data_IF_114036947430
#
_entry.id   IF_114036947430
#
_cell.length_a   1.000
_cell.length_b   1.000
_cell.length_c   1.000
_cell.angle_alpha   90.00
_cell.angle_beta   90.00
_cell.angle_gamma   90.00
#
_symmetry.space_group_name_H-M   'P 1'
#
loop_
_entity.id
_entity.type
_entity.pdbx_description
1 polymer ?
#
# COMPACT_ATOMS: atom_id res chain seq x y z
N UNK A 1 15.55 -6.49 6.10
CA UNK A 1 14.19 -6.60 7.00
C UNK A 1 13.96 -6.05 8.06
N UNK A 2 13.00 -5.51 7.98
CA UNK A 2 12.46 -3.99 9.23
C UNK A 2 11.78 -4.54 10.85
N UNK A 3 12.74 -5.51 11.54
CA UNK A 3 12.40 -6.02 12.55
C UNK A 3 11.88 -5.10 13.43
N UNK A 4 11.83 -3.44 12.97
CA UNK A 4 10.96 -2.27 13.90
C UNK A 4 9.74 -2.53 13.73
N UNK A 5 9.25 -2.65 12.46
CA UNK A 5 7.97 -3.04 11.71
C UNK A 5 6.98 -4.00 12.46
N UNK A 6 7.72 -5.20 12.47
CA UNK A 6 7.36 -6.40 12.59
C UNK A 6 7.09 -6.23 14.25
N UNK A 7 8.23 -5.85 14.93
CA UNK A 7 7.67 -5.59 16.59
C UNK A 7 6.42 -4.60 16.44
N UNK A 8 6.40 -3.45 15.85
CA UNK A 8 5.45 -2.54 16.01
C UNK A 8 3.88 -3.28 15.67
N UNK A 9 4.02 -4.53 14.86
CA UNK A 9 2.32 -4.86 14.68
C UNK A 9 2.15 -5.31 16.03
N UNK A 10 3.16 -5.82 16.94
CA UNK A 10 2.36 -5.37 18.58
C UNK A 10 1.60 -6.94 18.67
N UNK A 11 2.06 -7.92 17.98
CA UNK A 11 1.39 -9.00 18.82
C UNK A 11 1.82 -10.21 19.67
N UNK A 12 0.63 -10.31 20.73
CA UNK A 12 0.97 -11.47 21.64
C UNK A 12 0.96 -12.76 20.97
N UNK A 13 0.38 -13.28 20.30
CA UNK A 13 -0.30 -14.69 20.06
C UNK A 13 -0.02 -14.18 18.43
N UNK A 14 1.35 -15.39 17.98
CA UNK A 14 1.04 -15.60 15.96
C UNK A 14 0.52 -16.11 15.50
N UNK A 15 -0.73 -16.66 16.10
CA UNK A 15 -1.97 -17.28 15.62
C UNK A 15 -2.61 -16.49 14.49
N UNK A 16 -2.23 -14.79 14.42
CA UNK A 16 -2.88 -13.72 13.70
C UNK A 16 -2.12 -13.91 12.67
N UNK A 17 -1.25 -14.31 12.17
CA UNK A 17 0.32 -14.61 11.28
C UNK A 17 -0.77 -15.38 10.21
N UNK A 18 -0.56 -15.33 8.72
CA UNK A 18 0.01 -16.27 7.74
C UNK A 18 0.51 -15.98 6.85
N UNK A 19 1.20 -16.97 6.13
CA UNK A 19 1.80 -16.84 4.97
C UNK A 19 1.30 -16.88 3.39
N UNK A 20 -0.17 -17.46 3.79
CA UNK A 20 -1.08 -17.64 2.11
C UNK A 20 -2.31 -16.70 2.59
N UNK A 21 -2.81 -16.41 1.77
CA UNK A 21 -4.25 -16.17 1.38
C UNK A 21 -5.18 -16.81 1.02
N UNK A 22 -5.01 -18.41 0.73
CA UNK A 22 -6.16 -19.53 0.78
C UNK A 22 -6.94 -19.50 1.67
N UNK A 23 -8.26 -20.35 0.76
CA UNK A 23 -9.70 -20.12 1.47
C UNK A 23 -9.92 -19.02 2.47
N UNK A 24 -9.36 -18.00 1.68
CA UNK A 24 -10.03 -16.49 2.66
C UNK A 24 -11.34 -16.06 1.68
N UNK A 25 -12.06 -15.36 2.28
CA UNK A 25 -13.46 -14.93 2.14
C UNK A 25 -12.97 -13.83 1.19
N UNK A 26 -12.12 -12.67 2.41
CA UNK A 26 -11.65 -11.72 1.92
C UNK A 26 -10.16 -11.43 2.18
N UNK A 27 -9.64 -10.74 0.95
CA UNK A 27 -7.98 -10.29 0.33
C UNK A 27 -8.04 -8.63 0.45
N UNK A 28 -6.91 -8.60 1.32
CA UNK A 28 -6.81 -6.94 1.48
C UNK A 28 -5.42 -6.69 1.05
N UNK A 29 -4.88 -5.74 0.11
CA UNK A 29 -3.58 -5.98 -0.22
C UNK A 29 -3.45 -4.23 0.18
N UNK A 30 -2.81 -3.85 0.34
CA UNK A 30 -1.94 -2.37 1.04
C UNK A 30 -0.42 -2.20 0.42
N UNK A 31 0.31 -1.51 -0.56
CA UNK A 31 1.75 -0.55 0.22
C UNK A 31 2.38 -1.94 -0.79
N UNK A 32 2.05 -2.13 -1.83
CA UNK A 32 2.80 -3.39 -2.83
C UNK A 32 1.93 -3.01 -4.06
N UNK A 33 2.65 -3.40 -5.49
CA UNK A 33 3.12 -3.45 -6.74
C UNK A 33 2.67 -4.81 -7.16
N UNK A 34 2.58 -5.72 -6.82
CA UNK A 34 2.80 -7.43 -7.19
C UNK A 34 3.27 -7.56 -8.33
N UNK A 35 2.67 -7.20 -9.45
CA UNK A 35 3.05 -7.43 -10.66
C UNK A 35 4.53 -7.09 -11.07
N UNK A 36 5.16 -6.53 -10.59
CA UNK A 36 6.54 -5.94 -10.45
C UNK A 36 7.35 -6.40 -9.16
N UNK A 37 6.54 -6.32 -8.20
CA UNK A 37 7.74 -6.97 -6.78
C UNK A 37 7.78 -8.28 -6.42
N UNK A 38 6.16 -9.49 -6.60
CA UNK A 38 6.30 -10.26 -6.40
C UNK A 38 5.09 -10.87 -7.34
N UNK A 39 5.61 -11.40 -8.38
CA UNK A 39 4.25 -12.00 -9.61
C UNK A 39 3.51 -13.59 -8.83
N UNK A 40 4.81 -14.08 -7.71
CA UNK A 40 3.97 -15.74 -7.19
C UNK A 40 2.68 -15.07 -6.23
N UNK A 41 3.01 -14.07 -5.49
CA UNK A 41 1.99 -13.25 -4.54
C UNK A 41 0.28 -12.79 -5.58
N UNK A 42 0.86 -12.28 -6.87
CA UNK A 42 -0.09 -11.93 -7.58
C UNK A 42 -0.97 -13.17 -8.43
N UNK A 43 -0.08 -14.11 -8.45
CA UNK A 43 -0.70 -15.57 -9.03
C UNK A 43 -1.80 -16.08 -7.74
N UNK A 44 -0.92 -16.19 -6.98
CA UNK A 44 -1.69 -16.82 -5.50
C UNK A 44 -2.95 -15.86 -4.94
N UNK A 45 -2.93 -14.50 -5.00
CA UNK A 45 -4.52 -13.62 -5.19
C UNK A 45 -4.83 -13.93 -6.43
N UNK A 46 -4.56 -14.35 -7.64
CA UNK A 46 -5.74 -14.28 -8.35
C UNK A 46 -6.16 -15.55 -8.95
N UNK A 47 -5.48 -16.75 -8.11
CA UNK A 47 -5.91 -17.75 -7.91
C UNK A 47 -7.02 -18.16 -6.39
N UNK A 48 -6.88 -17.19 -5.46
CA UNK A 48 -7.86 -17.07 -4.65
C UNK A 48 -9.58 -16.49 -5.34
N UNK A 49 -9.20 -15.25 -5.80
CA UNK A 49 -10.35 -14.44 -6.54
C UNK A 49 -10.98 -15.55 -7.42
N UNK A 50 -10.41 -16.22 -8.21
CA UNK A 50 -10.87 -17.17 -9.57
C UNK A 50 -11.37 -18.00 -8.51
N UNK A 51 -10.76 -18.11 -6.86
CA UNK A 51 -12.03 -19.30 -6.24
C UNK A 51 -13.19 -18.65 -5.84
N UNK A 52 -13.70 -17.91 -5.96
CA UNK A 52 -14.32 -16.60 -4.94
C UNK A 52 -14.19 -15.70 -3.74
N UNK A 53 -12.99 -15.88 -3.76
CA UNK A 53 -12.34 -14.57 -2.50
C UNK A 53 -12.76 -13.33 -3.05
N UNK A 54 -12.98 -12.25 -2.30
CA UNK A 54 -13.27 -11.29 -2.68
C UNK A 54 -11.72 -10.29 -1.99
N UNK A 55 -11.45 -9.16 -3.33
CA UNK A 55 -10.03 -9.04 -3.89
C UNK A 55 -10.41 -7.13 -3.35
N UNK A 56 -9.73 -6.41 -2.29
CA UNK A 56 -9.89 -4.78 -1.95
C UNK A 56 -8.54 -5.09 -1.95
N UNK A 57 -8.27 -3.87 -2.94
CA UNK A 57 -6.70 -3.50 -3.39
C UNK A 57 -6.54 -1.91 -3.36
N UNK A 58 -5.84 -1.82 -2.47
CA UNK A 58 -5.69 0.09 -1.94
C UNK A 58 -3.98 0.25 -2.55
N UNK A 59 -4.54 0.74 -3.31
CA UNK A 59 -2.85 0.88 -3.90
C UNK A 59 -3.10 2.46 -4.68
N UNK A 60 -1.39 3.20 -4.67
CA UNK A 60 -1.48 4.25 -5.56
C UNK A 60 -1.94 4.36 -6.93
N UNK A 61 -1.82 3.35 -7.69
CA UNK A 61 -1.71 3.39 -8.83
C UNK A 61 -2.62 1.62 -9.13
N UNK A 62 -2.68 1.60 -10.43
CA UNK A 62 -3.16 0.36 -11.19
C UNK A 62 -2.46 -0.73 -11.08
N UNK A 63 -2.48 -1.74 -10.56
CA UNK A 63 -1.44 -3.08 -11.04
C UNK A 63 -2.27 -3.56 -12.45
N UNK A 64 -1.64 -4.00 -13.53
CA UNK A 64 -1.87 -4.62 -14.74
C UNK A 64 -2.51 -5.99 -14.63
N UNK A 65 -2.04 -6.91 -13.27
CA UNK A 65 -2.92 -7.85 -12.80
C UNK A 65 -3.85 -7.89 -11.75
N UNK A 66 -3.79 -7.07 -10.66
CA UNK A 66 -4.60 -7.30 -9.84
C UNK A 66 -5.95 -6.29 -9.74
N UNK A 67 -5.38 -4.81 -10.13
CA UNK A 67 -6.81 -4.04 -10.74
C UNK A 67 -7.41 -4.58 -11.32
N UNK A 68 -7.90 -5.47 -12.33
CA UNK A 68 -8.94 -5.68 -13.30
C UNK A 68 -9.43 -7.28 -12.59
N UNK A 69 -8.99 -7.33 -11.49
CA UNK A 69 -9.40 -8.85 -10.44
C UNK A 69 -10.01 -8.50 -9.42
N UNK A 70 -9.87 -7.21 -8.63
CA UNK A 70 -10.38 -6.77 -7.40
C UNK A 70 -12.10 -6.49 -7.25
N UNK A 71 -11.95 -7.05 -6.77
CA UNK A 71 -13.69 -6.62 -6.06
C UNK A 71 -13.69 -5.40 -6.12
N UNK A 72 -12.64 -5.00 -5.02
CA UNK A 72 -12.51 -2.95 -4.72
C UNK A 72 -11.53 -2.53 -5.19
N UNK A 73 -11.16 -1.84 -5.66
CA UNK A 73 -9.89 -0.98 -6.29
C UNK A 73 -9.74 0.19 -5.94
N UNK A 74 -9.10 0.99 -4.75
CA UNK A 74 -9.03 2.25 -4.79
C UNK A 74 -8.15 2.90 -5.07
N UNK A 75 -7.73 4.25 -4.98
CA UNK A 75 -6.09 4.65 -5.76
C UNK A 75 -6.23 5.79 -4.34
N UNK A 76 -5.24 5.43 -3.11
CA UNK A 76 -5.12 6.27 -2.14
C UNK A 76 -3.69 7.68 -2.46
N UNK A 77 -3.58 8.50 -1.71
CA UNK A 77 -2.55 9.34 -2.09
C UNK A 77 -1.40 8.73 -1.49
N UNK A 78 -0.03 8.98 -2.42
CA UNK A 78 0.80 8.87 -2.06
C UNK A 78 1.46 9.13 -0.53
N UNK A 79 1.84 8.13 0.49
CA UNK A 79 2.64 9.02 1.85
C UNK A 79 1.42 9.27 3.37
N UNK A 80 -0.22 8.79 2.56
CA UNK A 80 -1.33 8.57 3.38
C UNK A 80 -1.30 7.20 3.99
N UNK A 81 -0.63 6.43 3.64
CA UNK A 81 -0.75 4.72 3.98
C UNK A 81 -1.27 4.48 6.04
N UNK A 82 -0.44 5.12 6.47
CA UNK A 82 -0.85 5.53 8.17
C UNK A 82 -2.63 5.86 8.04
N UNK A 83 -3.07 7.31 7.38
CA UNK A 83 -4.32 7.63 7.99
C UNK A 83 -5.40 6.47 6.85
N UNK A 84 -4.77 5.95 5.23
CA UNK A 84 -5.94 4.85 4.94
C UNK A 84 -6.29 3.88 5.85
N UNK A 85 -5.02 3.29 7.16
CA UNK A 85 -5.68 2.05 8.25
C UNK A 85 -5.73 2.72 9.41
N UNK A 86 -5.48 4.00 9.88
CA UNK A 86 -6.37 4.68 10.69
C UNK A 86 -7.65 4.87 10.16
N UNK A 87 -8.66 4.96 9.16
CA UNK A 87 -9.82 4.73 8.96
C UNK A 87 -10.30 3.64 8.63
N UNK A 88 -9.88 2.37 7.67
CA UNK A 88 -10.17 1.37 7.97
C UNK A 88 -10.12 0.51 9.43
N UNK A 89 -9.03 0.91 10.52
CA UNK A 89 -9.02 0.63 11.71
C UNK A 89 -10.39 0.87 12.75
N UNK A 90 -10.73 2.09 12.32
CA UNK A 90 -11.88 2.99 12.99
C UNK A 90 -12.93 2.08 12.46
N UNK A 91 -13.40 2.11 11.42
CA UNK A 91 -14.56 1.60 10.48
C UNK A 91 -14.44 -0.35 11.28
N UNK A 92 -13.37 -0.86 11.21
CA UNK A 92 -13.38 -2.35 11.56
C UNK A 92 -13.69 -2.61 13.17
N UNK A 93 -13.28 -1.51 13.73
CA UNK A 93 -13.43 -1.42 15.28
C UNK A 93 -14.22 -1.08 16.20
N UNK A 94 -15.37 -0.14 15.44
CA UNK A 94 -16.34 0.44 15.85
C UNK A 94 -16.71 -0.05 17.15
N UNK A 95 -17.15 -1.43 17.03
CA UNK A 95 -18.05 -2.31 17.61
C UNK A 95 -17.61 -3.43 18.85
N UNK A 96 -15.62 -3.45 18.37
CA UNK A 96 -15.22 -3.61 19.48
C UNK A 96 -14.89 -3.53 20.80
N UNK A 97 -14.57 -4.50 21.55
CA UNK A 97 -14.19 -4.28 22.88
C UNK A 97 -12.60 -3.82 22.95
N UNK A 98 -12.48 -1.94 22.58
CA UNK A 98 -11.50 -1.61 23.02
C UNK A 98 -11.36 -1.51 24.18
N UNK A 99 -9.86 -0.82 24.52
CA UNK A 99 -9.40 -0.07 26.05
C UNK A 99 -10.05 1.83 25.24
N UNK A 100 -10.19 1.96 26.28
CA UNK A 100 -10.79 3.21 26.70
C UNK A 100 -9.65 4.43 26.24
N UNK A 101 -8.70 4.11 26.02
CA UNK A 101 -7.96 4.85 25.30
C UNK A 101 -7.83 4.61 23.93
N UNK A 102 -8.10 3.53 23.52
CA UNK A 102 -8.33 3.65 21.58
C UNK A 102 -9.54 4.44 21.86
N UNK A 103 -10.76 4.14 22.28
CA UNK A 103 -12.58 4.61 21.82
C UNK A 103 -12.07 6.38 22.08
N UNK A 104 -11.19 6.61 22.78
CA UNK A 104 -10.75 8.30 23.16
C UNK A 104 -10.09 8.81 21.20
N UNK A 105 -8.97 7.68 21.14
CA UNK A 105 -8.41 8.19 20.28
C UNK A 105 -9.38 8.18 18.94
N UNK A 106 -9.91 6.98 18.66
CA UNK A 106 -10.81 7.11 17.35
C UNK A 106 -12.13 8.05 17.45
N UNK A 107 -12.69 8.66 18.58
CA UNK A 107 -13.26 9.71 18.69
C UNK A 107 -13.11 11.01 17.92
N UNK A 108 -11.87 11.38 18.65
CA UNK A 108 -10.86 12.51 18.25
C UNK A 108 -10.33 12.54 17.02
N UNK A 109 -10.02 11.36 16.40
CA UNK A 109 -9.77 11.30 14.57
C UNK A 109 -10.60 12.16 14.18
N UNK A 110 -9.60 13.11 12.96
CA UNK A 110 -10.54 13.77 12.01
C UNK A 110 -10.59 13.24 11.23
N UNK A 111 -11.47 12.68 10.76
CA UNK A 111 -11.68 11.76 9.46
C UNK A 111 -11.26 12.80 8.11
N UNK A 112 -12.63 13.86 8.45
CA UNK A 112 -12.63 14.84 7.45
C UNK A 112 -11.24 15.12 7.09
N UNK A 113 -10.32 15.37 7.89
CA UNK A 113 -8.82 15.68 7.32
C UNK A 113 -8.09 14.90 6.53
N UNK A 114 -8.12 13.28 7.21
CA UNK A 114 -7.42 11.95 6.97
C UNK A 114 -8.27 11.86 5.19
N UNK A 115 -9.42 11.91 5.20
CA UNK A 115 -10.34 11.38 4.19
C UNK A 115 -9.55 12.43 2.82
N UNK A 116 -9.50 13.89 3.25
CA UNK A 116 -9.61 14.52 2.28
C UNK A 116 -8.18 14.54 1.42
N UNK A 117 -7.10 13.98 2.36
CA UNK A 117 -5.58 14.16 2.31
C UNK A 117 -5.33 12.44 2.05
N UNK A 118 -6.19 11.13 1.94
CA UNK A 118 -5.34 9.97 1.54
C UNK A 118 -6.48 9.35 0.17
N UNK A 119 -7.48 10.42 -0.09
CA UNK A 119 -8.55 10.06 -0.65
C UNK A 119 -9.07 8.85 -0.68
N UNK A 120 -9.53 8.36 0.44
CA UNK A 120 -10.03 7.48 1.10
C UNK A 120 -11.06 7.75 1.71
N UNK A 121 -12.44 8.01 1.46
CA UNK A 121 -13.69 8.58 2.20
C UNK A 121 -14.17 7.66 2.57
N UNK A 122 -15.77 7.84 3.50
CA UNK A 122 -16.78 7.84 3.60
C UNK A 122 -17.21 6.65 2.82
N UNK A 123 -17.55 6.69 1.50
CA UNK A 123 -17.83 5.94 0.45
C UNK A 123 -17.13 4.98 0.21
N UNK A 124 -15.97 5.08 -0.04
CA UNK A 124 -14.88 3.56 -0.10
C UNK A 124 -14.82 3.31 1.10
N UNK A 125 -15.08 3.57 2.12
CA UNK A 125 -15.12 2.44 3.36
C UNK A 125 -16.43 2.12 3.93
N UNK A 126 -17.45 2.54 3.84
CA UNK A 126 -18.92 2.00 3.51
C UNK A 126 -18.94 0.74 2.55
N UNK A 127 -18.38 1.04 1.10
CA UNK A 127 -18.21 -0.09 0.28
C UNK A 127 -17.52 -1.62 0.93
N UNK A 128 -16.27 -1.11 1.40
CA UNK A 128 -15.15 -2.07 1.96
C UNK A 128 -16.18 -2.68 2.92
N UNK A 129 -17.25 -2.18 4.20
CA UNK A 129 -17.84 -2.83 4.90
C UNK A 129 -18.79 -3.24 4.60
N UNK A 130 -19.38 -3.55 3.76
CA UNK A 130 -20.50 -3.77 3.00
C UNK A 130 -19.73 -5.23 2.13
N UNK A 131 -18.30 -5.55 1.55
CA UNK A 131 -17.91 -6.65 1.25
C UNK A 131 -16.98 -7.27 2.40
N UNK A 132 -17.11 -6.84 3.32
CA UNK A 132 -16.67 -7.08 4.92
C UNK A 132 -17.74 -8.19 5.65
N UNK A 133 -19.02 -7.64 5.52
CA UNK A 133 -20.11 -8.19 6.06
C UNK A 133 -20.28 -9.59 5.85
N UNK A 134 -20.26 -10.57 6.97
CA UNK A 134 -20.29 -11.86 7.06
C UNK A 134 -19.06 -12.37 7.11
N UNK A 135 -17.97 -11.92 6.84
CA UNK A 135 -16.56 -12.26 6.69
C UNK A 135 -15.92 -13.09 7.94
N UNK A 136 -15.92 -14.31 7.74
CA UNK A 136 -15.11 -15.05 8.98
C UNK A 136 -13.33 -15.61 8.78
N UNK A 137 -13.28 -15.10 7.12
CA UNK A 137 -11.93 -15.88 7.21
C UNK A 137 -10.83 -15.06 5.99
N UNK A 138 -10.75 -13.49 6.93
CA UNK A 138 -9.93 -12.38 5.71
C UNK A 138 -8.26 -12.70 6.14
N UNK A 139 -7.56 -12.05 5.13
CA UNK A 139 -6.30 -11.62 5.10
C UNK A 139 -6.01 -9.89 5.07
N UNK A 140 -4.81 -9.34 5.59
CA UNK A 140 -4.24 -8.10 5.34
C UNK A 140 -2.93 -7.99 5.22
N UNK A 141 -2.98 -8.42 3.30
CA UNK A 141 -1.06 -8.49 2.95
C UNK A 141 -1.01 -7.18 3.16
N UNK A 142 0.26 -7.05 4.59
CA UNK A 142 1.04 -6.01 4.11
C UNK A 142 2.17 -5.79 3.05
N UNK A 143 2.57 -4.66 2.03
CA UNK A 143 3.62 -4.96 1.40
C UNK A 143 4.39 -4.45 1.65
N UNK A 144 5.70 -4.58 1.33
CA UNK A 144 7.22 -3.98 1.25
C UNK A 144 7.30 -2.69 1.40
N UNK A 145 6.43 -1.63 0.42
CA UNK A 145 6.86 -0.20 0.25
C UNK A 145 5.89 0.13 1.66
N UNK A 146 5.83 -0.33 2.63
CA UNK A 146 4.95 -0.05 4.09
C UNK A 146 6.16 0.04 4.74
N UNK A 147 6.94 -0.86 4.66
CA UNK A 147 7.83 -1.10 5.71
C UNK A 147 9.03 0.12 5.65
N UNK A 148 9.24 0.99 4.71
CA UNK A 148 9.75 2.39 4.23
C UNK A 148 9.67 3.41 4.40
N UNK A 149 7.86 3.24 4.47
CA UNK A 149 7.22 4.60 4.93
C UNK A 149 8.07 5.08 6.42
N UNK A 150 8.07 6.81 6.24
CA UNK A 150 8.36 7.50 7.71
C UNK A 150 7.52 7.29 8.88
N UNK A 151 6.25 6.63 8.98
CA UNK A 151 5.90 6.34 10.07
C UNK A 151 5.23 4.80 9.54
N UNK A 152 5.63 3.80 9.17
CA UNK A 152 5.91 2.77 9.08
C UNK A 152 5.47 1.56 10.73
N UNK A 153 6.00 1.86 11.64
CA UNK A 153 5.90 1.77 12.61
C UNK A 153 4.09 1.78 13.13
N UNK A 154 3.40 3.01 12.79
CA UNK A 154 2.32 3.51 12.94
C UNK A 154 1.62 2.67 12.25
N UNK A 155 1.41 2.78 10.82
CA UNK A 155 0.88 1.74 9.80
C UNK A 155 0.97 0.22 10.27
N UNK A 156 2.26 -0.40 11.41
CA UNK A 156 1.85 -1.81 11.87
C UNK A 156 1.53 -1.87 12.82
N UNK A 157 1.29 -0.56 13.63
CA UNK A 157 0.39 -0.98 15.21
C UNK A 157 -1.27 -0.73 14.52
N UNK A 158 -1.89 -0.02 13.54
CA UNK A 158 -2.89 -0.06 13.06
C UNK A 158 -3.26 -1.89 12.36
N UNK A 159 -2.14 -1.79 11.97
CA UNK A 159 -2.46 -3.43 11.14
C UNK A 159 -2.48 -4.69 12.16
N UNK A 160 -1.55 -4.31 13.22
CA UNK A 160 -1.87 -5.54 14.42
C UNK A 160 -2.63 -5.39 15.02
N UNK A 161 -3.79 -3.73 15.57
CA UNK A 161 -4.77 -3.60 16.08
C UNK A 161 -5.89 -4.14 15.36
N UNK A 162 -5.91 -4.24 14.31
CA UNK A 162 -7.35 -4.84 13.29
C UNK A 162 -7.05 -6.08 13.21
N UNK A 163 -6.07 -6.59 13.50
CA UNK A 163 -5.48 -8.55 13.28
C UNK A 163 -5.74 -8.74 14.84
N UNK A 164 -5.65 -8.31 16.04
CA UNK A 164 -5.98 -8.58 17.50
C UNK A 164 -7.76 -8.48 17.52
N UNK A 165 -8.46 -8.10 16.68
CA UNK A 165 -9.58 -7.65 16.80
C UNK A 165 -10.93 -8.21 15.44
N UNK A 166 -10.05 -8.45 15.02
CA UNK A 166 -10.95 -8.99 14.02
C UNK A 166 -10.52 -10.17 13.60
N UNK A 167 -11.43 -11.32 12.60
CA UNK A 167 -11.07 -12.32 12.01
C UNK A 167 -10.23 -12.12 11.19
N UNK A 168 -9.40 -11.05 10.10
CA UNK A 168 -8.40 -10.59 9.16
C UNK A 168 -6.80 -11.03 10.04
N UNK A 169 -6.26 -12.03 9.31
CA UNK A 169 -4.88 -12.42 9.99
C UNK A 169 -3.87 -11.44 8.81
N UNK A 170 -2.79 -11.57 9.56
CA UNK A 170 -1.96 -10.46 9.06
C UNK A 170 -0.48 -11.49 7.76
N UNK A 171 -0.39 -10.88 6.66
CA UNK A 171 0.74 -11.48 5.68
C UNK A 171 1.30 -10.38 5.36
N UNK A 172 2.71 -10.62 5.51
CA UNK A 172 3.07 -9.61 5.29
C UNK A 172 4.46 -10.11 4.75
N UNK A 173 4.82 -9.01 3.02
CA UNK A 173 5.15 -9.63 1.88
C UNK A 173 6.89 -9.80 2.15
N UNK A 174 7.19 -10.65 1.54
CA UNK A 174 8.97 -11.24 1.57
C UNK A 174 9.10 -11.89 3.34
N UNK A 175 8.45 -11.81 4.22
CA UNK A 175 8.09 -12.29 5.28
C UNK A 175 7.81 -13.85 5.18
N UNK A 176 8.66 -14.96 6.61
CA UNK A 176 8.18 -16.01 6.70
C UNK A 176 7.50 -16.68 7.65
N UNK A 177 7.33 -17.40 8.60
CA UNK A 177 7.09 -17.81 9.77
C UNK A 177 8.50 -17.63 10.75
N UNK A 178 9.28 -18.03 10.55
CA UNK A 178 10.94 -17.78 10.69
C UNK A 178 10.95 -16.54 11.36
N UNK A 179 10.64 -15.29 10.52
CA UNK A 179 10.31 -13.75 10.90
C UNK A 179 9.66 -13.41 11.74
N UNK A 180 8.40 -13.73 12.42
CA UNK A 180 7.38 -13.47 13.10
C UNK A 180 7.87 -13.28 14.71
N UNK A 181 7.41 -12.43 14.90
CA UNK A 181 7.80 -11.45 16.37
C UNK A 181 6.78 -11.49 17.32
N UNK A 182 6.86 -11.77 18.36
CA UNK A 182 5.54 -11.75 19.68
C UNK A 182 6.20 -10.73 19.75
N UNK A 183 5.76 -9.37 20.04
CA UNK A 183 5.60 -8.11 20.77
C UNK A 183 4.32 -7.69 21.51
N UNK A 184 4.73 -7.14 22.82
CA UNK A 184 3.05 -6.04 23.43
C UNK A 184 2.63 -5.33 22.31
N UNK A 185 1.56 -5.15 22.34
CA UNK A 185 0.84 -3.88 21.49
C UNK A 185 0.88 -2.61 22.17
N UNK A 186 1.69 -1.46 21.49
CA UNK A 186 1.35 -0.26 21.57
C UNK A 186 0.38 0.78 21.60
N UNK A 187 0.08 1.75 21.63
CA UNK A 187 -0.47 2.70 21.07
C UNK A 187 -0.47 3.35 19.92
N UNK A 188 -1.46 3.41 19.34
CA UNK A 188 -0.73 4.12 18.26
C UNK A 188 -0.74 5.84 18.63
N UNK A 189 0.00 6.82 17.52
CA UNK A 189 0.11 8.50 17.67
C UNK A 189 -0.87 8.54 16.75
N UNK A 190 -1.37 10.26 17.18
CA UNK A 190 -2.03 11.01 16.31
C UNK A 190 -1.29 10.99 14.97
N UNK A 191 -2.10 11.10 13.81
CA UNK A 191 -2.14 10.52 12.27
C UNK A 191 -0.84 11.79 12.33
N UNK A 192 0.12 11.90 11.27
CA UNK A 192 0.86 12.93 11.50
C UNK A 192 -0.02 13.52 9.75
N UNK A 193 0.57 15.05 9.61
CA UNK A 193 0.62 15.57 8.63
C UNK A 193 0.69 14.57 7.23
N UNK A 194 -0.07 14.37 6.64
CA UNK A 194 -0.03 13.56 5.05
C UNK A 194 0.64 14.82 4.20
N UNK A 195 2.07 14.42 3.80
CA UNK A 195 2.04 14.75 2.95
C UNK A 195 1.81 15.47 1.57
N UNK A 196 1.87 16.69 0.80
CA UNK A 196 0.99 16.68 -0.43
C UNK A 196 2.51 16.28 -1.60
N UNK A 197 2.11 15.88 -2.27
CA UNK A 197 3.20 15.49 -3.54
C UNK A 197 3.05 16.51 -4.68
N UNK A 198 3.01 17.66 -4.30
CA UNK A 198 3.12 18.54 -5.42
C UNK A 198 3.72 18.42 -6.87
N UNK A 199 3.08 18.04 -7.86
CA UNK A 199 4.49 17.92 -8.99
C UNK A 199 3.75 16.40 -9.69
N UNK A 200 5.00 15.93 -10.43
CA UNK A 200 5.20 14.54 -10.46
C UNK A 200 5.97 13.48 -9.60
N UNK A 201 5.05 12.45 -9.64
CA UNK A 201 5.74 11.68 -8.72
C UNK A 201 6.42 10.50 -9.28
N UNK A 202 7.59 9.69 -8.78
CA UNK A 202 7.81 8.76 -9.40
C UNK A 202 7.97 7.58 -8.72
N UNK A 203 7.58 6.24 -8.68
CA UNK A 203 7.58 4.91 -8.49
C UNK A 203 8.54 3.78 -8.35
N UNK A 204 9.84 3.86 -7.76
CA UNK A 204 10.77 3.38 -8.13
C UNK A 204 10.30 1.83 -7.58
N UNK A 205 10.54 0.92 -8.78
CA UNK A 205 10.19 -0.48 -8.61
C UNK A 205 10.98 -1.72 -9.50
N UNK A 206 11.37 -2.94 -9.57
CA UNK A 206 12.23 -3.88 -10.01
C UNK A 206 11.84 -3.89 -11.42
N UNK A 207 12.85 -3.69 -12.01
CA UNK A 207 12.91 -3.56 -13.98
C UNK A 207 12.18 -5.62 -13.72
N UNK A 208 11.23 -5.78 -14.73
CA UNK A 208 10.70 -6.62 -15.64
C UNK A 208 12.20 -7.38 -16.73
N UNK A 209 12.62 -6.66 -16.84
CA UNK A 209 14.06 -7.37 -17.68
C UNK A 209 14.84 -5.72 -17.60
N UNK A 210 16.16 -6.34 -18.08
CA UNK A 210 17.20 -5.12 -17.88
C UNK A 210 17.30 -4.41 -18.93
N UNK A 211 16.65 -3.86 -19.83
CA UNK A 211 16.28 -3.01 -20.66
C UNK A 211 15.67 -2.36 -19.91
N UNK A 212 14.67 -2.33 -19.59
CA UNK A 212 13.52 -1.78 -18.72
C UNK A 212 14.20 -0.70 -18.34
N UNK A 213 15.50 -0.94 -17.39
CA UNK A 213 16.07 0.22 -16.69
C UNK A 213 16.19 1.69 -17.40
N UNK A 214 16.43 1.53 -18.42
CA UNK A 214 16.58 2.96 -19.48
C UNK A 214 15.57 3.75 -19.65
N UNK A 215 14.13 3.42 -19.09
CA UNK A 215 12.84 3.74 -18.88
C UNK A 215 12.30 4.55 -18.31
N UNK A 216 11.36 5.92 -18.43
CA UNK A 216 10.23 6.25 -17.29
C UNK A 216 9.29 5.60 -17.50
N UNK A 217 8.19 4.85 -17.09
CA UNK A 217 6.86 4.52 -17.82
C UNK A 217 5.71 5.44 -17.09
N UNK A 218 5.40 6.27 -18.10
CA UNK A 218 4.52 7.20 -17.44
C UNK A 218 3.01 7.11 -18.28
N UNK A 219 1.88 7.59 -17.91
CA UNK A 219 0.36 7.70 -18.12
C UNK A 219 0.45 9.00 -19.25
N UNK A 220 -0.89 9.12 -19.80
CA UNK A 220 -0.74 10.41 -20.81
C UNK A 220 -1.27 11.29 -19.92
N UNK A 221 -1.38 11.39 -18.31
CA UNK A 221 -1.68 12.76 -17.64
C UNK A 221 -0.29 13.34 -16.52
N UNK A 222 0.55 11.84 -16.50
CA UNK A 222 2.07 12.14 -16.10
C UNK A 222 3.04 12.66 -17.39
N UNK A 223 2.52 12.10 -18.43
CA UNK A 223 3.44 13.20 -20.15
C UNK A 223 2.89 14.83 -19.64
N UNK A 224 1.50 14.84 -19.53
CA UNK A 224 1.39 16.56 -19.47
C UNK A 224 1.61 17.17 -18.80
N UNK A 225 1.54 16.51 -17.35
CA UNK A 225 2.08 17.62 -15.92
C UNK A 225 3.14 17.48 -16.11
N UNK A 226 4.42 16.43 -16.67
CA UNK A 226 6.05 16.78 -17.10
C UNK A 226 6.57 17.85 -18.16
N UNK A 227 5.30 17.61 -18.61
CA UNK A 227 5.86 18.37 -20.11
C UNK A 227 6.85 17.75 -21.06
N UNK A 228 6.98 16.34 -20.94
CA UNK A 228 7.66 15.30 -21.77
C UNK A 228 6.40 14.64 -23.33
N UNK A 229 7.50 14.31 -23.50
CA UNK A 229 6.90 13.29 -25.27
C UNK A 229 7.17 12.01 -25.51
N UNK A 230 6.23 10.91 -25.60
CA UNK A 230 6.71 10.14 -26.05
C UNK A 230 8.28 9.84 -26.79
N UNK A 231 9.24 8.60 -26.10
CA UNK A 231 10.40 8.52 -26.70
C UNK A 231 11.57 9.59 -26.60
N UNK A 232 11.39 10.55 -25.73
CA UNK A 232 11.83 11.77 -25.39
C UNK A 232 13.25 11.41 -24.27
N UNK A 233 14.30 11.66 -24.59
CA UNK A 233 15.60 11.55 -24.16
C UNK A 233 15.56 12.56 -22.32
N UNK A 234 15.62 11.95 -21.31
CA UNK A 234 15.11 12.81 -19.75
C UNK A 234 15.96 12.43 -19.06
N UNK A 235 16.10 13.80 -17.93
CA UNK A 235 16.47 13.11 -16.76
C UNK A 235 15.88 13.18 -15.82
N UNK A 236 15.61 12.12 -15.08
CA UNK A 236 14.84 11.97 -13.60
C UNK A 236 15.79 12.48 -12.56
N UNK A 237 15.40 13.80 -12.04
CA UNK A 237 16.54 14.96 -11.27
C UNK A 237 15.44 14.17 -9.64
N UNK A 238 16.29 13.16 -8.59
CA UNK A 238 15.76 13.28 -7.51
C UNK A 238 17.17 14.18 -6.44
N UNK A 239 16.58 14.22 -5.10
CA UNK A 239 18.33 14.58 -4.49
C UNK A 239 18.78 14.04 -4.22
N UNK A 240 19.02 12.46 -4.56
CA UNK A 240 20.25 11.84 -4.46
C UNK A 240 21.16 11.52 -5.62
N UNK A 241 20.15 11.36 -6.43
CA UNK A 241 20.63 10.86 -7.81
C UNK A 241 20.21 11.36 -9.04
N UNK A 242 20.54 11.75 -10.41
CA UNK A 242 20.01 11.73 -11.61
C UNK A 242 20.29 10.88 -12.29
N UNK A 243 19.22 10.19 -12.94
CA UNK A 243 18.87 8.86 -13.67
C UNK A 243 18.25 9.32 -15.56
N UNK A 244 19.49 9.46 -15.95
CA UNK A 244 19.19 9.03 -17.85
C UNK A 244 18.24 8.37 -18.22
N UNK A 245 16.94 8.56 -18.76
CA UNK A 245 15.86 7.82 -19.47
C UNK A 245 15.44 8.24 -20.53
N UNK A 246 14.28 7.21 -21.27
CA UNK A 246 13.55 7.96 -21.82
C UNK A 246 12.43 7.51 -21.58
N UNK A 247 11.29 8.68 -21.86
CA UNK A 247 10.12 8.64 -21.50
C UNK A 247 9.39 8.09 -22.60
N UNK A 248 8.37 6.49 -21.91
CA UNK A 248 7.55 5.67 -22.65
C UNK A 248 6.29 5.49 -21.99
N UNK A 249 5.44 6.24 -22.89
CA UNK A 249 3.58 6.30 -22.34
C UNK A 249 3.27 4.84 -22.42
N UNK A 250 2.43 4.47 -21.27
CA UNK A 250 1.83 3.18 -20.90
C UNK A 250 0.41 4.10 -21.05
N UNK A 251 -0.24 3.60 -21.75
CA UNK A 251 -2.00 4.11 -21.61
C UNK A 251 -2.71 2.80 -20.60
N UNK A 252 -2.43 1.87 -20.07
CA UNK A 252 -2.73 1.55 -18.81
C UNK A 252 -2.63 2.37 -17.36
N UNK A 253 -1.55 3.07 -17.08
CA UNK A 253 -1.45 3.72 -16.21
C UNK A 253 -2.17 4.97 -15.92
N UNK A 254 -3.07 5.11 -14.88
CA UNK A 254 -3.57 6.35 -14.74
C UNK A 254 -2.95 7.44 -14.14
N UNK A 255 -2.91 8.23 -14.14
CA UNK A 255 -2.66 9.81 -12.69
C UNK A 255 -1.27 10.02 -13.13
N UNK A 256 -1.24 10.70 -11.93
CA UNK A 256 0.50 11.49 -12.12
C UNK A 256 1.45 10.96 -11.58
N UNK A 257 1.48 9.47 -11.78
CA UNK A 257 2.92 8.96 -11.01
C UNK A 257 3.43 7.92 -12.22
N UNK A 258 4.56 8.31 -12.42
CA UNK A 258 5.43 6.96 -13.38
C UNK A 258 6.18 5.73 -12.93
N UNK A 259 6.06 4.86 -13.52
CA UNK A 259 7.05 3.69 -13.10
C UNK A 259 8.55 4.41 -13.65
N UNK A 260 9.72 4.17 -12.04
CA UNK A 260 10.92 4.34 -12.22
C UNK A 260 10.95 2.85 -12.24
N UNK A 261 11.84 2.07 -13.17
CA UNK A 261 12.58 0.70 -13.00
C UNK A 261 13.49 0.81 -12.62
N UNK A 262 14.13 0.02 -11.44
CA UNK A 262 15.75 0.17 -10.89
C UNK A 262 16.02 -1.53 -10.72
N UNK A 263 17.36 -2.11 -11.68
CA UNK A 263 17.76 -3.06 -11.26
C UNK A 263 18.12 -3.24 -9.47
N UNK A 264 18.69 -2.49 -9.28
CA UNK A 264 18.86 -2.22 -7.88
C UNK A 264 18.02 -1.86 -6.80
N UNK A 265 16.98 -2.68 -6.19
CA UNK A 265 16.29 -2.05 -5.51
C UNK A 265 16.48 -1.21 -4.13
N UNK A 266 15.91 -0.42 -4.17
CA UNK A 266 16.38 1.18 -2.76
C UNK A 266 15.97 0.52 -1.81
N UNK A 267 16.24 0.34 -0.37
CA UNK A 267 15.88 0.10 0.90
C UNK A 267 15.04 1.53 1.09
N UNK A 268 14.54 2.08 0.59
CA UNK A 268 13.84 3.02 1.52
C UNK A 268 12.47 3.11 0.45
N UNK A 269 11.61 4.35 0.79
CA UNK A 269 10.55 4.49 0.59
C UNK A 269 10.43 4.88 -1.00
N UNK A 270 9.75 3.81 -1.76
CA UNK A 270 9.91 4.04 -3.11
C UNK A 270 9.32 5.26 -3.88
N UNK A 271 8.68 6.35 -3.32
CA UNK A 271 7.69 7.24 -3.86
C UNK A 271 8.93 8.35 -3.39
N UNK A 272 8.76 9.48 -4.92
CA UNK A 272 10.02 10.76 -4.95
C UNK A 272 8.86 11.37 -5.82
N UNK A 273 9.01 13.01 -5.47
CA UNK A 273 8.69 14.00 -6.05
C UNK A 273 9.82 14.38 -7.03
N UNK A 274 9.80 14.21 -8.55
CA UNK A 274 11.05 14.27 -9.24
C UNK A 274 10.67 15.24 -9.86
N UNK A 275 12.03 16.42 -10.19
CA UNK A 275 12.01 17.03 -11.30
C UNK A 275 12.59 16.16 -12.72
N UNK A 276 11.80 16.44 -13.86
CA UNK A 276 12.27 16.15 -15.00
C UNK A 276 12.92 17.17 -15.97
N UNK A 277 13.96 16.93 -16.52
CA UNK A 277 15.03 17.78 -17.39
C UNK A 277 14.97 17.01 -18.57
N UNK A 278 14.30 17.83 -19.74
CA UNK A 278 15.34 17.75 -21.09
C UNK A 278 17.04 17.71 -21.66
#
# INVERSE_FOLDING_TARGET
>A
MNRVFLSALGQSDLSHFTTTCKDCDVIFLIGSLPSRHNRALAQEIVSCVDAGAKLIYLFTMEDPILSPKSTFFSRYEVGSEEGVLSLLAKSFLAESSLSEAYKTYFSTLDDGYVSAESNIGEEEIEEIETLCAGVTKGVLILGEDLFYHPRAEQIARFAGLIARHTPIKLQISGTTQHDWIVAEETMVEEVEDIASFDGVVVYECPCIDAKEERFLIGSSQFQAAAKVQHDEAIHVVSDRETYPRVFVRDERLKGVIALLPLVKANNAYPYHVTKIVK
#
